data_IF_754365792926
#
_entry.id   IF_754365792926
#
_cell.length_a   1.000
_cell.length_b   1.000
_cell.length_c   1.000
_cell.angle_alpha   90.00
_cell.angle_beta   90.00
_cell.angle_gamma   90.00
#
_symmetry.space_group_name_H-M   'P 1'
#
loop_
_entity.id
_entity.type
_entity.pdbx_description
1 polymer ?
#
# COMPACT_ATOMS: atom_id res chain seq x y z
N UNK A 1 7.73 13.97 11.44
CA UNK A 1 7.23 14.45 10.36
C UNK A 1 6.02 14.18 9.99
N UNK A 2 5.72 12.97 9.68
CA UNK A 2 4.03 12.54 9.46
C UNK A 2 3.04 13.48 10.45
N UNK A 3 3.37 12.36 11.79
CA UNK A 3 2.29 13.58 12.55
C UNK A 3 2.02 14.72 12.53
N UNK A 4 2.96 15.40 12.21
CA UNK A 4 2.60 16.88 11.90
C UNK A 4 2.10 17.72 11.06
N UNK A 5 2.96 16.49 10.07
CA UNK A 5 1.87 17.03 8.67
C UNK A 5 0.29 17.00 8.76
N UNK A 6 0.20 15.55 9.66
CA UNK A 6 -1.34 15.27 9.76
C UNK A 6 -1.90 16.30 10.97
N UNK A 7 -1.31 16.55 12.12
CA UNK A 7 -1.76 17.49 12.94
C UNK A 7 -2.00 19.15 12.24
N UNK A 8 -1.25 19.14 11.87
CA UNK A 8 -1.37 20.77 11.21
C UNK A 8 -2.16 20.85 9.84
N UNK A 9 -2.16 19.56 9.20
CA UNK A 9 -2.84 19.50 7.99
C UNK A 9 -3.94 20.48 7.61
N UNK A 10 -4.91 20.85 8.13
CA UNK A 10 -5.93 21.38 8.02
C UNK A 10 -5.68 23.27 8.08
N UNK A 11 -4.39 23.47 8.85
CA UNK A 11 -3.97 24.70 8.85
C UNK A 11 -3.23 25.58 7.90
N UNK A 12 -2.60 24.27 7.31
CA UNK A 12 -1.70 24.52 5.63
C UNK A 12 -2.60 24.70 4.63
N UNK A 13 -3.76 23.71 4.67
CA UNK A 13 -4.74 23.90 3.74
C UNK A 13 -6.05 24.87 3.91
N UNK A 14 -5.48 25.76 4.35
CA UNK A 14 -6.53 26.93 5.02
C UNK A 14 -6.65 28.58 4.81
N UNK A 15 -7.18 29.36 4.68
CA UNK A 15 -7.12 30.64 5.05
C UNK A 15 -6.93 31.18 6.15
N UNK A 16 -5.92 31.48 6.93
CA UNK A 16 -6.08 31.73 8.52
C UNK A 16 -5.72 33.17 8.68
N UNK A 17 -6.02 33.81 10.12
CA UNK A 17 -5.42 35.05 10.45
C UNK A 17 -4.54 34.60 12.12
N UNK A 18 -3.17 35.14 12.21
CA UNK A 18 -2.85 34.87 13.41
C UNK A 18 -2.99 36.34 14.24
N UNK A 19 -3.53 36.43 15.19
CA UNK A 19 -3.37 37.15 16.20
C UNK A 19 -1.45 36.71 16.87
N UNK A 20 -0.69 38.03 16.59
CA UNK A 20 -0.04 37.47 17.12
C UNK A 20 0.34 38.20 18.68
N UNK A 21 -0.44 38.52 19.50
CA UNK A 21 -0.72 39.27 20.63
C UNK A 21 -1.51 38.56 21.35
N UNK A 22 -2.40 37.70 20.81
CA UNK A 22 -2.79 36.58 21.89
C UNK A 22 -2.67 34.52 21.38
N UNK A 23 -1.90 34.94 20.56
CA UNK A 23 -1.77 33.59 19.61
C UNK A 23 -3.13 32.85 19.21
N UNK A 24 -4.36 33.51 18.97
CA UNK A 24 -5.79 33.34 18.53
C UNK A 24 -4.91 32.97 16.40
N UNK A 25 -5.85 31.60 16.33
CA UNK A 25 -6.11 31.55 15.56
C UNK A 25 -7.41 31.62 14.51
N UNK A 26 -7.65 32.30 13.53
CA UNK A 26 -9.33 32.35 12.33
C UNK A 26 -8.71 31.47 11.84
N UNK A 27 -9.71 30.67 11.40
CA UNK A 27 -9.51 29.45 10.21
C UNK A 27 -11.08 30.49 9.42
N UNK A 28 -10.80 31.21 7.83
CA UNK A 28 -11.73 31.50 7.31
C UNK A 28 -12.30 30.47 6.03
N UNK A 29 -11.41 29.72 5.77
CA UNK A 29 -11.78 28.57 4.45
C UNK A 29 -11.30 27.64 4.79
N UNK A 30 -11.67 26.21 5.50
CA UNK A 30 -11.32 24.99 5.50
C UNK A 30 -11.60 24.44 3.77
N UNK A 31 -10.32 24.07 3.53
CA UNK A 31 -10.30 23.09 2.07
C UNK A 31 -9.81 21.74 2.59
N UNK A 32 -10.54 20.99 3.04
CA UNK A 32 -9.77 19.25 3.34
C UNK A 32 -10.43 18.47 2.64
N UNK A 33 -10.17 17.24 2.55
CA UNK A 33 -10.56 16.38 2.47
C UNK A 33 -11.28 15.56 3.72
N UNK A 34 -12.44 14.54 3.72
CA UNK A 34 -13.12 14.04 4.65
C UNK A 34 -12.77 12.62 5.35
N UNK A 35 -11.33 12.74 5.07
CA UNK A 35 -10.41 12.36 6.13
C UNK A 35 -10.31 11.56 7.48
N UNK A 36 -10.37 10.28 8.12
CA UNK A 36 -10.44 10.01 9.56
C UNK A 36 -8.72 8.91 9.16
N UNK A 37 -7.67 10.21 9.71
CA UNK A 37 -6.37 9.62 9.83
C UNK A 37 -6.01 9.23 10.96
N UNK A 38 -5.39 8.19 11.01
CA UNK A 38 -4.39 7.89 12.33
C UNK A 38 -3.29 7.30 12.18
N UNK A 39 -2.32 7.72 12.94
CA UNK A 39 -0.61 8.20 12.57
C UNK A 39 0.08 7.14 13.90
N UNK A 40 0.31 5.90 13.42
CA UNK A 40 0.71 5.21 14.54
C UNK A 40 2.12 4.86 14.33
N UNK A 41 3.10 4.92 16.24
CA UNK A 41 4.19 5.05 16.01
C UNK A 41 3.94 2.94 16.23
N UNK A 42 4.33 2.56 15.10
CA UNK A 42 5.04 1.45 15.08
C UNK A 42 6.44 0.51 15.13
N UNK A 43 7.07 1.25 15.83
CA UNK A 43 8.34 1.28 16.01
C UNK A 43 9.47 1.20 15.17
N UNK A 44 10.61 1.90 15.37
CA UNK A 44 11.53 1.56 14.27
C UNK A 44 11.97 0.22 13.67
N UNK A 45 12.33 -0.07 14.43
CA UNK A 45 12.66 -1.70 13.82
C UNK A 45 11.57 -2.97 13.86
N UNK A 46 10.25 -2.25 13.58
CA UNK A 46 9.14 -3.19 13.18
C UNK A 46 9.32 -3.75 11.63
N UNK A 47 9.25 -4.84 11.40
CA UNK A 47 8.46 -5.18 10.24
C UNK A 47 7.58 -4.87 9.70
N UNK A 48 7.65 -5.69 8.42
CA UNK A 48 6.29 -4.34 7.45
C UNK A 48 5.32 -5.83 8.27
N UNK A 49 5.17 -6.82 8.31
CA UNK A 49 4.06 -7.73 8.64
C UNK A 49 3.93 -7.13 10.36
N UNK A 50 4.76 -7.09 11.10
CA UNK A 50 4.20 -6.08 12.66
C UNK A 50 4.18 -4.94 12.55
N UNK A 51 4.00 -4.02 11.56
CA UNK A 51 3.44 -2.84 11.27
C UNK A 51 1.78 -2.79 10.91
N UNK A 52 1.55 -4.05 10.10
CA UNK A 52 0.07 -4.22 9.54
C UNK A 52 -0.44 -5.01 10.97
N UNK A 53 0.22 -6.15 12.13
CA UNK A 53 -0.66 -6.29 12.78
C UNK A 53 -0.75 -5.52 13.75
N UNK A 54 -0.29 -4.59 14.06
CA UNK A 54 -0.13 -3.42 14.95
C UNK A 54 -1.59 -2.31 14.53
N UNK A 55 -1.98 -2.59 13.35
CA UNK A 55 -3.02 -1.77 12.97
C UNK A 55 -4.53 -2.27 13.14
N UNK A 56 -4.27 -3.93 13.38
CA UNK A 56 -5.68 -4.82 13.91
C UNK A 56 -6.94 -4.23 14.59
N UNK A 57 -6.48 -3.22 15.90
CA UNK A 57 -7.19 -2.95 16.36
C UNK A 57 -7.94 -1.22 16.45
N UNK A 58 -7.42 -0.71 15.09
CA UNK A 58 -8.12 -0.10 14.45
C UNK A 58 -9.25 -0.51 12.73
N UNK A 59 -9.12 -1.20 12.70
CA UNK A 59 -9.83 -2.76 11.64
C UNK A 59 -10.81 -2.73 11.67
N UNK A 60 -11.82 -2.75 11.56
CA UNK A 60 -12.91 -3.05 11.95
C UNK A 60 -13.71 -4.03 10.71
N UNK A 61 -13.66 -3.57 9.69
CA UNK A 61 -14.00 -3.99 8.61
C UNK A 61 -13.42 -5.36 7.97
N UNK A 62 -14.06 -6.76 7.77
CA UNK A 62 -13.36 -7.55 7.20
C UNK A 62 -12.69 -7.92 6.10
N UNK A 63 -12.54 -6.62 5.19
CA UNK A 63 -11.53 -6.54 4.38
C UNK A 63 -11.00 -4.72 4.21
N UNK A 64 -9.58 -5.04 3.86
CA UNK A 64 -9.22 -3.38 4.03
C UNK A 64 -7.82 -3.63 3.01
N UNK A 65 -7.64 -2.35 2.41
CA UNK A 65 -6.66 -2.06 1.55
C UNK A 65 -4.97 -1.88 2.70
N UNK A 66 -4.15 -2.50 2.15
CA UNK A 66 -2.80 -2.36 2.95
C UNK A 66 -1.73 -1.56 1.07
N UNK A 67 -1.59 -0.81 1.38
CA UNK A 67 -0.04 0.20 0.34
C UNK A 67 1.01 0.09 1.00
N UNK A 68 1.74 0.31 0.41
CA UNK A 68 2.81 1.03 0.09
C UNK A 68 3.45 2.25 0.16
N UNK A 69 3.74 3.36 0.75
CA UNK A 69 3.87 4.84 0.62
C UNK A 69 4.37 5.09 -0.62
N UNK A 70 5.38 4.82 -0.83
CA UNK A 70 6.51 4.66 -1.92
C UNK A 70 6.35 4.23 -3.18
N UNK A 71 4.82 3.79 -3.64
CA UNK A 71 4.49 3.57 -5.08
C UNK A 71 3.18 4.22 -5.32
N UNK A 72 3.11 4.80 -6.93
CA UNK A 72 2.64 5.01 -6.86
C UNK A 72 1.34 4.51 -8.69
N UNK A 73 0.54 4.54 -8.14
CA UNK A 73 -0.38 3.97 -10.05
C UNK A 73 -1.81 4.45 -10.01
N UNK A 74 -2.38 4.01 -11.35
CA UNK A 74 -3.27 4.35 -11.78
C UNK A 74 -4.94 3.28 -11.18
N UNK A 75 -3.96 2.27 -10.46
CA UNK A 75 -5.20 1.28 -10.39
C UNK A 75 -6.43 1.38 -9.60
N UNK A 76 -7.38 0.94 -10.34
CA UNK A 76 -8.83 1.27 -10.33
C UNK A 76 -9.41 0.19 -8.81
N UNK A 77 -8.74 1.21 -7.73
CA UNK A 77 -9.29 0.69 -6.24
C UNK A 77 -10.66 -0.19 -6.25
N UNK A 78 -11.90 0.41 -6.60
CA UNK A 78 -12.81 -0.38 -6.93
C UNK A 78 -12.81 -1.64 -7.28
N UNK A 79 -12.72 -2.08 -8.95
CA UNK A 79 -12.07 -3.17 -10.02
C UNK A 79 -11.51 -4.15 -8.65
N UNK A 80 -10.71 -3.52 -8.08
CA UNK A 80 -9.89 -4.00 -7.22
C UNK A 80 -10.32 -4.71 -5.95
N UNK A 81 -10.95 -4.35 -5.16
CA UNK A 81 -12.04 -4.31 -4.35
C UNK A 81 -13.04 -5.40 -4.95
N UNK A 82 -13.60 -5.23 -6.14
CA UNK A 82 -14.65 -6.21 -6.56
C UNK A 82 -13.96 -7.61 -6.79
N UNK A 83 -12.90 -7.49 -7.48
CA UNK A 83 -12.28 -8.67 -7.58
C UNK A 83 -12.12 -9.21 -6.67
N UNK A 84 -11.26 -9.38 -5.38
CA UNK A 84 -11.09 -9.19 -4.03
C UNK A 84 -12.51 -9.90 -3.47
N UNK A 85 -13.31 -9.47 -3.61
CA UNK A 85 -15.42 -9.78 -3.27
C UNK A 85 -15.52 -10.98 -4.34
N UNK A 86 -14.85 -11.26 -5.56
CA UNK A 86 -15.14 -12.48 -5.99
C UNK A 86 -14.15 -13.86 -6.23
N UNK A 87 -12.76 -13.16 -5.63
CA UNK A 87 -11.87 -14.56 -5.29
C UNK A 87 -12.27 -14.83 -3.41
N UNK A 88 -12.68 -16.01 -3.09
CA UNK A 88 -12.92 -15.97 -1.52
C UNK A 88 -11.13 -16.19 -1.18
N UNK A 89 -10.38 -15.31 -1.31
CA UNK A 89 -8.82 -15.64 -1.00
C UNK A 89 -8.31 -14.50 0.27
N UNK A 90 -7.57 -15.14 1.55
CA UNK A 90 -7.18 -14.05 2.22
C UNK A 90 -6.57 -12.77 1.77
N UNK A 91 -5.45 -12.94 0.62
CA UNK A 91 -4.91 -11.29 0.05
C UNK A 91 -5.72 -11.89 -1.60
N UNK A 92 -5.62 -10.58 -1.95
CA UNK A 92 -5.37 -10.24 -3.14
C UNK A 92 -4.47 -9.22 -3.36
N UNK A 93 -3.56 -9.37 -4.39
CA UNK A 93 -2.34 -8.49 -4.86
C UNK A 93 -2.70 -8.27 -5.49
N UNK A 94 -2.34 -6.76 -6.12
CA UNK A 94 -1.97 -6.10 -7.43
C UNK A 94 -0.36 -6.29 -7.78
N UNK A 95 -0.49 -6.50 -9.36
CA UNK A 95 0.68 -7.17 -9.65
C UNK A 95 0.59 -6.69 -11.34
N UNK A 96 2.03 -5.41 -11.50
CA UNK A 96 2.17 -4.38 -12.48
C UNK A 96 3.28 -4.82 -13.28
N UNK A 97 3.08 -4.66 -14.56
CA UNK A 97 4.36 -4.99 -15.54
C UNK A 97 6.12 -4.28 -14.78
N UNK A 98 7.04 -5.08 -14.30
CA UNK A 98 8.13 -4.71 -14.25
C UNK A 98 8.93 -3.61 -14.28
N UNK A 99 9.38 -2.75 -14.21
CA UNK A 99 10.37 -1.92 -14.14
C UNK A 99 11.63 -1.67 -13.13
N UNK A 100 12.46 -1.69 -14.32
CA UNK A 100 13.91 -1.36 -13.71
C UNK A 100 14.67 -2.84 -13.21
N UNK A 101 14.51 -2.61 -11.74
CA UNK A 101 15.46 -3.76 -11.03
C UNK A 101 14.28 -4.95 -10.12
N UNK A 102 13.09 -4.71 -10.51
CA UNK A 102 11.97 -4.88 -9.61
C UNK A 102 11.84 -6.77 -9.58
N UNK A 103 11.55 -7.52 -8.55
CA UNK A 103 11.27 -8.88 -8.89
C UNK A 103 10.11 -9.58 -9.74
N UNK A 104 10.20 -10.49 -10.49
CA UNK A 104 9.46 -11.11 -10.92
C UNK A 104 8.67 -12.10 -10.00
N UNK A 105 7.40 -11.73 -10.55
CA UNK A 105 6.60 -13.17 -9.44
C UNK A 105 5.84 -14.19 -10.60
N UNK A 106 5.94 -15.49 -10.09
CA UNK A 106 5.18 -16.35 -10.59
C UNK A 106 3.84 -16.91 -10.28
N UNK A 107 3.16 -16.62 -11.61
CA UNK A 107 1.76 -16.81 -11.29
C UNK A 107 0.65 -18.03 -12.18
N UNK A 108 0.12 -18.54 -11.32
CA UNK A 108 -0.12 -20.08 -11.63
C UNK A 108 -1.48 -19.88 -13.07
N UNK A 109 -1.93 -20.51 -13.60
CA UNK A 109 -3.19 -20.92 -14.44
C UNK A 109 -4.47 -20.38 -13.91
N UNK A 110 -4.06 -20.79 -12.96
CA UNK A 110 -5.70 -20.35 -12.13
C UNK A 110 -5.43 -18.96 -11.43
N UNK A 111 -4.64 -18.03 -11.45
CA UNK A 111 -4.72 -16.95 -11.25
C UNK A 111 -4.36 -16.66 -9.79
N UNK A 112 -3.78 -17.49 -9.06
CA UNK A 112 -2.88 -17.42 -7.36
C UNK A 112 -1.60 -17.39 -8.10
N UNK A 113 -0.86 -16.64 -6.92
CA UNK A 113 0.43 -16.02 -6.46
C UNK A 113 1.17 -17.86 -6.56
N UNK A 114 2.06 -17.98 -7.24
CA UNK A 114 2.58 -19.29 -6.94
C UNK A 114 4.10 -19.37 -6.34
N UNK A 115 4.95 -18.21 -6.44
CA UNK A 115 6.04 -17.86 -5.71
C UNK A 115 6.45 -16.39 -5.68
N UNK A 116 7.56 -16.11 -4.79
CA UNK A 116 8.05 -14.54 -4.89
C UNK A 116 9.30 -15.19 -5.57
N UNK A 117 9.38 -15.57 -6.82
CA UNK A 117 10.96 -15.34 -7.47
C UNK A 117 11.69 -14.69 -8.10
N UNK A 118 12.66 -14.36 -7.58
CA UNK A 118 13.30 -13.60 -8.48
C UNK A 118 14.24 -13.57 -9.51
N UNK A 119 14.42 -14.90 -9.88
CA UNK A 119 15.41 -15.82 -10.65
C UNK A 119 14.72 -15.95 -11.89
N UNK A 120 13.49 -15.16 -11.95
CA UNK A 120 12.80 -15.65 -13.22
C UNK A 120 13.46 -14.77 -14.40
N UNK A 121 13.88 -14.86 -15.63
CA UNK A 121 14.04 -14.37 -16.67
C UNK A 121 12.73 -13.26 -17.13
N UNK A 122 13.33 -12.06 -17.21
CA UNK A 122 12.42 -11.28 -17.87
C UNK A 122 11.59 -11.40 -19.16
N UNK A 123 10.80 -11.32 -19.60
CA UNK A 123 9.99 -11.09 -20.49
C UNK A 123 8.65 -9.98 -20.39
N UNK A 124 7.86 -10.10 -21.53
CA UNK A 124 6.67 -9.25 -21.84
C UNK A 124 5.75 -10.09 -20.81
N UNK A 125 5.65 -11.02 -20.37
CA UNK A 125 4.47 -11.45 -19.56
C UNK A 125 4.68 -11.79 -18.02
N UNK A 126 6.07 -10.95 -17.75
CA UNK A 126 6.43 -10.73 -16.37
C UNK A 126 5.91 -9.65 -15.66
N UNK A 127 5.20 -10.23 -14.03
CA UNK A 127 4.78 -9.29 -13.51
C UNK A 127 5.63 -8.72 -11.79
N UNK A 128 5.37 -8.29 -11.90
CA UNK A 128 5.99 -8.05 -10.10
C UNK A 128 4.76 -7.17 -9.11
N UNK A 129 5.00 -6.86 -8.01
CA UNK A 129 3.98 -6.41 -6.44
C UNK A 129 4.13 -5.31 -6.84
N UNK A 130 3.00 -4.54 -7.33
CA UNK A 130 2.71 -3.36 -7.38
C UNK A 130 2.22 -2.63 -5.88
N UNK A 131 2.76 -3.20 -4.89
CA UNK A 131 2.58 -2.56 -3.26
C UNK A 131 0.98 -2.68 -3.08
N UNK A 132 0.10 -2.91 -3.36
CA UNK A 132 -0.96 -2.64 -3.01
C UNK A 132 -1.85 -3.66 -3.15
N UNK A 133 -2.78 -3.80 -2.36
CA UNK A 133 -3.32 -4.98 -1.29
C UNK A 133 -4.56 -4.72 -1.57
N UNK A 134 -5.38 -6.32 -1.18
CA UNK A 134 -6.75 -6.10 -0.19
C UNK A 134 -6.65 -7.32 0.38
N UNK A 135 -6.62 -6.91 1.71
CA UNK A 135 -6.60 -8.04 2.99
C UNK A 135 -7.61 -8.30 3.71
N UNK A 136 -8.27 -9.75 3.73
CA UNK A 136 -9.19 -10.15 4.85
C UNK A 136 -8.82 -10.09 6.07
N UNK A 137 -9.50 -9.25 7.22
CA UNK A 137 -9.35 -9.53 8.69
C UNK A 137 -8.68 -10.63 9.31
N UNK A 138 -9.28 -11.74 8.36
CA UNK A 138 -8.58 -13.21 8.67
C UNK A 138 -6.91 -13.29 8.59
N UNK A 139 -6.17 -12.65 8.29
CA UNK A 139 -4.75 -12.46 7.87
C UNK A 139 -4.12 -12.28 9.32
N UNK A 140 -4.61 -11.72 9.85
CA UNK A 140 -4.23 -11.35 11.23
C UNK A 140 -3.87 -12.33 12.09
N UNK A 141 -4.57 -13.26 11.83
CA UNK A 141 -4.24 -14.96 12.27
C UNK A 141 -2.67 -15.27 12.08
N UNK A 142 -2.14 -14.98 10.82
CA UNK A 142 -1.04 -15.37 10.60
C UNK A 142 0.47 -14.30 10.75
N UNK A 143 -0.32 -13.04 11.18
CA UNK A 143 0.55 -11.70 11.29
C UNK A 143 1.35 -11.46 12.51
N UNK A 144 1.38 -13.46 13.62
CA UNK A 144 1.99 -13.65 14.65
C UNK A 144 3.40 -13.60 14.93
N UNK A 145 4.59 -12.34 15.30
CA UNK A 145 5.78 -12.53 15.91
C UNK A 145 6.13 -11.36 14.79
N UNK A 146 7.80 -12.48 14.41
CA UNK A 146 8.37 -11.03 13.60
C UNK A 146 8.59 -11.11 11.90
N UNK A 147 7.36 -11.07 11.40
CA UNK A 147 6.92 -11.54 9.78
C UNK A 147 7.65 -10.13 9.33
N UNK A 148 8.28 -10.69 8.11
CA UNK A 148 7.98 -9.82 6.62
C UNK A 148 7.05 -10.14 5.91
N UNK A 149 6.46 -9.39 5.38
CA UNK A 149 5.58 -9.54 4.18
C UNK A 149 5.69 -10.53 2.88
N UNK A 150 6.48 -9.84 2.09
CA UNK A 150 7.19 -10.28 0.73
C UNK A 150 8.43 -12.29 1.77
N UNK A 151 9.08 -11.44 2.72
CA UNK A 151 9.61 -13.19 3.12
C UNK A 151 8.98 -14.13 3.45
N UNK A 152 8.15 -13.65 4.22
CA UNK A 152 7.56 -15.12 5.06
C UNK A 152 5.88 -15.06 5.04
N UNK A 153 5.28 -13.83 5.10
CA UNK A 153 3.97 -14.27 4.76
C UNK A 153 3.43 -14.53 3.54
N UNK A 154 3.71 -13.61 2.45
CA UNK A 154 3.38 -14.26 1.22
C UNK A 154 4.05 -15.03 0.63
N UNK A 155 5.30 -15.74 0.95
CA UNK A 155 5.39 -17.10 0.70
C UNK A 155 5.05 -18.35 1.51
N UNK A 156 4.18 -18.11 3.11
CA UNK A 156 3.10 -18.99 2.99
C UNK A 156 2.28 -19.02 2.54
N UNK A 157 1.35 -18.06 2.85
CA UNK A 157 0.22 -18.30 1.85
C UNK A 157 -0.32 -18.28 0.09
N UNK A 158 1.19 -17.77 -0.60
CA UNK A 158 1.37 -18.22 -1.66
C UNK A 158 1.03 -20.04 -1.99
N UNK A 159 2.15 -20.75 -0.74
CA UNK A 159 1.97 -22.25 -1.10
C UNK A 159 0.36 -22.73 -0.30
N UNK A 160 -0.45 -21.75 0.46
CA UNK A 160 -1.81 -22.70 0.68
C UNK A 160 -2.22 -22.21 -0.30
N UNK A 161 -2.59 -21.48 -1.31
CA UNK A 161 -3.13 -21.03 -2.74
C UNK A 161 -4.23 -19.85 -1.84
N UNK A 162 -3.82 -18.75 -1.43
CA UNK A 162 -4.58 -18.07 -0.30
C UNK A 162 -4.47 -16.88 -0.89
N UNK A 163 -3.65 -16.60 -1.68
CA UNK A 163 -3.57 -15.31 -2.72
C UNK A 163 -3.63 -14.94 -4.04
N UNK A 164 -4.91 -14.20 -4.36
CA UNK A 164 -5.48 -14.14 -5.36
C UNK A 164 -4.64 -13.39 -6.13
N UNK A 165 -4.33 -12.82 -7.74
CA UNK A 165 -3.30 -12.37 -8.42
C UNK A 165 -4.42 -11.17 -8.80
N UNK A 166 -4.85 -9.69 -9.04
CA UNK A 166 -5.10 -8.68 -9.59
C UNK A 166 -4.21 -8.29 -10.80
N UNK A 167 -4.10 -8.59 -12.12
CA UNK A 167 -3.60 -7.85 -12.92
C UNK A 167 -3.74 -6.42 -13.57
N UNK A 168 -2.52 -5.78 -13.07
CA UNK A 168 -2.58 -4.08 -13.77
C UNK A 168 -2.06 -3.57 -15.13
N UNK A 169 -1.88 -3.20 -15.84
CA UNK A 169 -1.82 -3.03 -17.12
C UNK A 169 -0.93 -1.60 -17.45
N UNK A 170 -1.94 -0.66 -16.37
CA UNK A 170 -1.81 0.65 -16.38
C UNK A 170 -0.39 1.57 -15.93
N UNK A 171 -0.54 2.27 -15.14
CA UNK A 171 0.93 3.00 -14.52
C UNK A 171 0.73 2.62 -13.52
N UNK A 172 2.22 2.61 -13.31
CA UNK A 172 2.78 1.82 -11.99
C UNK A 172 4.17 2.40 -12.20
N UNK A 173 4.79 2.98 -10.66
CA UNK A 173 6.08 3.69 -10.50
C UNK A 173 6.26 3.61 -9.19
N UNK A 174 7.48 2.50 -8.79
CA UNK A 174 7.93 2.51 -7.58
C UNK A 174 9.01 3.47 -7.17
N UNK A 175 9.58 4.37 -6.17
CA UNK A 175 10.06 5.45 -5.81
C UNK A 175 10.93 5.32 -4.80
N UNK A 176 12.35 4.54 -5.20
CA UNK A 176 12.84 4.25 -4.59
C UNK A 176 14.11 5.31 -4.66
N UNK A 177 14.29 5.57 -5.69
CA UNK A 177 15.32 6.58 -5.24
C UNK A 177 15.37 8.19 -5.44
N UNK A 178 16.38 9.05 -5.55
CA UNK A 178 15.90 10.48 -5.87
C UNK A 178 15.70 10.43 -7.51
N UNK A 179 16.07 9.52 -8.25
CA UNK A 179 15.94 9.38 -9.88
C UNK A 179 14.96 9.17 -10.00
N UNK A 180 14.06 8.41 -9.17
CA UNK A 180 12.77 7.95 -9.51
C UNK A 180 11.74 8.97 -8.94
N UNK A 181 12.14 9.78 -8.05
CA UNK A 181 11.47 10.86 -7.58
C UNK A 181 11.54 12.05 -8.89
N UNK A 182 12.27 12.31 -9.23
CA UNK A 182 12.72 13.62 -10.61
C UNK A 182 11.52 12.94 -12.16
N UNK A 183 12.13 11.43 -12.24
CA UNK A 183 11.72 11.16 -13.68
C UNK A 183 9.96 11.18 -13.62
N UNK A 184 9.45 10.66 -12.01
CA UNK A 184 8.08 10.85 -11.84
C UNK A 184 7.57 12.18 -11.75
N UNK A 185 8.33 13.51 -11.13
CA UNK A 185 7.88 14.47 -11.40
C UNK A 185 7.60 15.16 -12.73
N UNK A 186 8.65 14.90 -13.69
CA UNK A 186 8.58 15.40 -14.98
C UNK A 186 7.48 14.21 -15.72
N UNK A 187 6.59 13.28 -15.13
CA UNK A 187 5.75 12.47 -15.89
C UNK A 187 4.37 13.17 -15.41
N UNK A 188 4.54 13.79 -14.48
CA UNK A 188 3.21 14.25 -13.24
C UNK A 188 2.72 15.81 -13.81
N UNK A 189 3.42 16.56 -14.81
CA UNK A 189 3.21 18.15 -15.68
C UNK A 189 3.10 18.03 -16.76
#
# INVERSE_FOLDING_TARGET
LIKNYFRDYYIYQSDITVDLATNEIEIHRKVTEDWKVTVMDTGLYATTGQRVSRTEKYIEDDMFLVTYGDCLSDIDISRLVQFACENDKLITMAVARPTGRNAVLSIGENGVLDSMNSTVIRDENSWTNACTFVFRRKVFNYLNGNYELDKQLFPELSGKGEIAVYKHDGFWCPVETRRDKVDLEGRWN
#
